data_IF_240859457812
#
_entry.id   IF_240859457812
#
_cell.length_a   1.000
_cell.length_b   1.000
_cell.length_c   1.000
_cell.angle_alpha   90.00
_cell.angle_beta   90.00
_cell.angle_gamma   90.00
#
_symmetry.space_group_name_H-M   'P 1'
#
loop_
_entity.id
_entity.type
_entity.pdbx_description
1 polymer ?
#
# COMPACT_ATOMS: atom_id res chain seq x y z
N UNK A 1 -16.36 -23.54 2.40
CA UNK A 1 -16.06 -23.85 4.10
C UNK A 1 -16.66 -22.58 4.55
N UNK A 2 -16.97 -22.22 5.60
CA UNK A 2 -18.18 -20.93 6.50
C UNK A 2 -16.71 -20.42 7.35
N UNK A 3 -16.94 -19.04 7.38
CA UNK A 3 -16.41 -17.96 8.69
C UNK A 3 -17.10 -16.89 8.96
N UNK A 4 -16.41 -16.09 10.18
CA UNK A 4 -17.41 -15.23 10.81
C UNK A 4 -16.88 -13.92 9.18
N UNK A 5 -15.74 -13.48 9.70
CA UNK A 5 -15.03 -12.85 9.01
C UNK A 5 -14.13 -13.34 7.48
N UNK A 6 -14.05 -12.76 6.32
CA UNK A 6 -13.45 -13.27 5.57
C UNK A 6 -12.42 -11.80 5.37
N UNK A 7 -11.04 -12.05 5.22
CA UNK A 7 -9.83 -10.83 4.62
C UNK A 7 -9.26 -11.39 4.07
N UNK A 8 -8.97 -10.32 2.82
CA UNK A 8 -8.74 -10.88 1.91
C UNK A 8 -7.44 -10.24 1.54
N UNK A 9 -6.15 -10.70 1.83
CA UNK A 9 -5.28 -10.16 1.83
C UNK A 9 -4.23 -9.72 3.14
N UNK A 10 -3.12 -10.48 3.05
CA UNK A 10 -1.97 -10.51 4.28
C UNK A 10 -1.06 -9.38 4.55
N UNK A 11 -1.45 -8.12 3.79
CA UNK A 11 -0.29 -6.97 4.19
C UNK A 11 -0.85 -6.28 5.65
N UNK A 12 -0.56 -5.50 6.02
CA UNK A 12 -0.88 -4.66 7.41
C UNK A 12 -2.44 -4.14 7.62
N UNK A 13 -2.88 -3.64 7.15
CA UNK A 13 -4.05 -3.66 6.96
C UNK A 13 -5.20 -4.69 6.88
N UNK A 14 -4.78 -5.47 6.42
CA UNK A 14 -5.74 -6.92 6.64
C UNK A 14 -5.43 -7.76 8.19
N UNK A 15 -4.37 -7.47 8.38
CA UNK A 15 -3.43 -8.48 9.71
C UNK A 15 -4.15 -7.67 11.02
N UNK A 16 -4.24 -6.43 10.58
CA UNK A 16 -4.13 -5.33 11.84
C UNK A 16 -6.10 -5.05 12.12
N UNK A 17 -6.74 -5.01 10.58
CA UNK A 17 -8.07 -5.35 10.62
C UNK A 17 -8.64 -6.80 12.03
N UNK A 18 -7.71 -7.50 11.04
CA UNK A 18 -8.02 -9.09 12.28
C UNK A 18 -7.69 -8.93 13.33
N UNK A 19 -6.47 -8.47 13.63
CA UNK A 19 -5.97 -8.06 15.68
C UNK A 19 -7.11 -6.88 15.90
N UNK A 20 -7.67 -6.29 15.39
CA UNK A 20 -9.02 -5.57 16.37
C UNK A 20 -9.95 -6.11 16.66
N UNK A 21 -10.39 -7.06 15.76
CA UNK A 21 -11.57 -7.78 15.63
C UNK A 21 -11.45 -9.01 17.35
N UNK A 22 -13.03 -9.01 18.02
CA UNK A 22 -13.38 -9.95 19.22
C UNK A 22 -12.16 -11.30 18.61
N UNK A 23 -12.25 -12.09 19.38
CA UNK A 23 -11.89 -13.44 19.48
C UNK A 23 -12.60 -14.55 19.28
N UNK A 24 -13.85 -14.02 19.44
CA UNK A 24 -15.42 -15.07 19.36
C UNK A 24 -15.45 -15.13 17.89
N UNK A 25 -15.19 -13.87 17.16
CA UNK A 25 -15.24 -14.01 15.60
C UNK A 25 -14.12 -15.49 14.82
N UNK A 26 -14.66 -16.32 14.30
CA UNK A 26 -13.77 -17.18 13.16
C UNK A 26 -13.36 -16.26 12.52
N UNK A 27 -12.32 -15.92 11.77
CA UNK A 27 -11.83 -15.17 11.13
C UNK A 27 -11.11 -16.15 10.04
N UNK A 28 -11.21 -15.60 8.57
CA UNK A 28 -10.21 -16.53 7.76
C UNK A 28 -9.21 -15.17 6.67
N UNK A 29 -8.13 -15.42 6.85
CA UNK A 29 -7.12 -14.41 6.12
C UNK A 29 -6.81 -15.56 4.70
N UNK A 30 -7.31 -14.71 3.57
CA UNK A 30 -6.65 -15.47 2.41
C UNK A 30 -5.65 -14.39 1.43
N UNK A 31 -4.48 -15.09 1.31
CA UNK A 31 -3.71 -14.09 0.10
C UNK A 31 -3.35 -14.56 -1.34
N UNK A 32 -3.16 -13.82 -2.41
CA UNK A 32 -2.70 -14.94 -3.62
C UNK A 32 -1.62 -15.41 -3.49
N UNK A 33 -0.16 -15.06 -2.63
CA UNK A 33 1.02 -15.28 -2.34
C UNK A 33 1.52 -15.81 -0.84
N UNK A 34 1.98 -15.60 -0.32
CA UNK A 34 2.81 -15.78 0.54
C UNK A 34 2.51 -14.74 1.51
N UNK A 35 2.30 -14.97 2.40
CA UNK A 35 1.80 -14.11 3.70
C UNK A 35 2.79 -13.00 3.79
N UNK A 36 4.09 -13.00 3.19
CA UNK A 36 4.79 -11.96 3.53
C UNK A 36 5.28 -11.21 1.93
N UNK A 37 4.34 -11.29 0.95
CA UNK A 37 4.68 -11.55 -0.12
C UNK A 37 3.28 -9.94 -0.11
N UNK A 38 3.78 -8.97 -0.08
CA UNK A 38 2.56 -7.75 0.44
C UNK A 38 3.98 -6.54 0.39
N UNK A 39 2.99 -5.30 -0.40
CA UNK A 39 3.67 -4.03 -0.39
C UNK A 39 3.94 -3.34 0.90
N UNK A 40 3.15 -4.01 2.15
CA UNK A 40 3.65 -3.77 3.51
C UNK A 40 4.89 -3.99 3.70
N UNK A 41 5.68 -5.36 3.37
CA UNK A 41 6.42 -5.58 3.76
C UNK A 41 7.95 -4.53 2.95
N UNK A 42 7.46 -4.12 1.82
CA UNK A 42 8.25 -3.70 0.69
C UNK A 42 8.81 -1.83 1.44
N UNK A 43 7.92 -1.55 2.34
CA UNK A 43 7.90 -0.06 2.47
C UNK A 43 9.05 0.46 3.14
N UNK A 44 10.27 0.87 2.78
CA UNK A 44 11.78 1.86 3.45
C UNK A 44 11.51 2.66 4.01
N UNK A 45 10.48 3.87 3.91
CA UNK A 45 10.46 4.98 4.83
C UNK A 45 10.49 4.50 5.76
N UNK A 46 8.63 5.27 6.37
CA UNK A 46 8.16 5.20 7.64
C UNK A 46 7.19 5.15 8.21
N UNK A 47 6.28 5.31 9.20
CA UNK A 47 4.91 5.86 9.63
C UNK A 47 5.50 7.44 10.45
N UNK A 48 4.01 8.24 9.63
CA UNK A 48 3.96 9.18 10.28
C UNK A 48 3.22 9.45 11.78
N UNK A 49 3.34 10.54 12.64
CA UNK A 49 2.90 10.33 13.64
C UNK A 49 2.28 11.92 14.33
N UNK A 50 1.31 11.98 14.72
CA UNK A 50 1.26 13.35 15.82
C UNK A 50 1.91 13.41 16.81
N UNK A 51 3.00 14.18 16.71
CA UNK A 51 4.03 14.21 18.40
C UNK A 51 3.20 15.14 19.20
N UNK A 52 2.50 15.91 19.51
CA UNK A 52 1.28 16.67 20.16
C UNK A 52 0.43 17.77 19.82
N UNK A 53 -0.35 18.52 19.99
CA UNK A 53 -1.19 19.08 19.48
C UNK A 53 -1.02 20.35 18.43
N UNK A 54 0.37 20.82 18.87
CA UNK A 54 1.43 22.17 17.81
C UNK A 54 1.89 21.12 16.88
N UNK A 55 2.05 20.47 16.28
CA UNK A 55 2.81 19.91 15.26
C UNK A 55 1.17 19.13 14.14
N UNK A 56 -0.25 19.48 14.86
CA UNK A 56 -0.92 19.22 13.91
C UNK A 56 -1.53 20.19 12.85
N UNK A 57 -1.40 20.95 12.69
CA UNK A 57 -1.29 21.97 11.69
C UNK A 57 -0.62 21.88 10.34
N UNK A 58 0.69 21.69 10.95
CA UNK A 58 1.67 21.53 9.81
C UNK A 58 1.53 20.29 9.55
N UNK A 59 0.97 19.22 9.78
CA UNK A 59 0.62 18.22 9.58
C UNK A 59 -0.44 18.08 8.47
N UNK A 60 -1.28 18.69 8.99
CA UNK A 60 -2.87 18.56 8.29
C UNK A 60 -2.24 19.32 6.99
N UNK A 61 -1.60 20.62 7.02
CA UNK A 61 -1.35 21.34 5.40
C UNK A 61 -0.66 20.73 4.72
N UNK A 62 0.90 20.15 5.31
CA UNK A 62 1.27 19.14 4.44
C UNK A 62 1.16 18.47 3.81
N UNK A 63 -0.02 17.63 4.54
CA UNK A 63 -1.00 16.44 3.45
C UNK A 63 -1.70 16.82 2.72
N UNK A 64 -2.55 17.98 3.08
CA UNK A 64 -3.37 19.07 1.81
C UNK A 64 -3.01 19.49 0.55
N UNK A 65 -1.81 19.76 0.85
CA UNK A 65 -0.56 20.28 -0.37
C UNK A 65 0.09 19.07 -0.76
N UNK A 66 0.38 18.39 -0.59
CA UNK A 66 1.22 16.93 -1.06
C UNK A 66 -0.45 16.47 -2.27
N UNK A 67 -1.49 16.65 -1.26
CA UNK A 67 -2.39 16.08 -2.06
C UNK A 67 -3.41 16.84 -3.14
N UNK A 68 -2.70 18.38 -3.55
CA UNK A 68 -3.21 18.83 -4.27
C UNK A 68 -4.78 19.73 -3.91
N UNK A 69 -4.52 19.79 -2.49
CA UNK A 69 -6.08 20.01 -2.00
C UNK A 69 -7.03 18.95 -2.53
N UNK A 70 -6.67 18.36 -3.52
CA UNK A 70 -7.92 16.95 -3.41
C UNK A 70 -8.40 16.18 -2.57
N UNK A 71 -7.88 16.13 -1.39
CA UNK A 71 -8.04 15.28 0.20
C UNK A 71 -9.29 15.85 0.86
N UNK A 72 -9.88 13.89 0.92
CA UNK A 72 -10.87 14.54 2.20
C UNK A 72 -10.57 14.76 3.37
N UNK A 73 -10.67 15.98 3.81
CA UNK A 73 -10.18 16.75 4.73
C UNK A 73 -11.06 15.89 6.20
N UNK A 74 -12.07 15.23 6.11
CA UNK A 74 -12.63 14.52 7.36
C UNK A 74 -11.54 13.14 7.44
N UNK A 75 -11.56 12.55 6.50
CA UNK A 75 -10.51 11.78 5.95
C UNK A 75 -8.66 12.11 6.73
N UNK A 76 -8.52 12.60 6.36
CA UNK A 76 -7.28 13.33 7.15
C UNK A 76 -7.23 13.81 8.16
N UNK A 77 -7.94 14.72 8.65
CA UNK A 77 -8.15 14.49 10.40
C UNK A 77 -8.52 13.54 11.27
N UNK A 78 -9.21 12.36 10.91
CA UNK A 78 -9.40 11.23 11.40
C UNK A 78 -7.66 10.66 11.18
N UNK A 79 -6.95 10.27 10.16
CA UNK A 79 -5.76 9.65 10.35
C UNK A 79 -5.03 10.23 11.40
N UNK A 80 -4.79 11.64 11.01
CA UNK A 80 -3.75 12.66 12.08
C UNK A 80 -3.93 12.44 13.31
N UNK A 81 -5.16 12.46 13.91
CA UNK A 81 -5.57 12.41 15.19
C UNK A 81 -5.86 10.98 15.74
N UNK A 82 -5.62 10.07 14.63
CA UNK A 82 -5.90 8.39 15.16
C UNK A 82 -4.56 8.16 15.76
N UNK A 83 -3.13 8.59 14.94
CA UNK A 83 -2.14 7.92 14.93
C UNK A 83 -1.08 8.05 16.17
N UNK A 84 -1.50 8.45 16.87
CA UNK A 84 -0.89 8.34 18.27
C UNK A 84 -1.28 6.90 19.10
N UNK A 85 -2.99 6.53 18.53
CA UNK A 85 -3.52 5.36 19.19
C UNK A 85 -2.55 4.21 18.53
N UNK A 86 -2.65 4.42 16.89
CA UNK A 86 -2.10 3.35 16.19
C UNK A 86 -0.88 3.18 16.62
N UNK A 87 0.39 4.49 16.78
CA UNK A 87 1.36 4.10 17.01
C UNK A 87 1.75 3.21 18.25
N UNK A 88 1.23 3.36 19.42
CA UNK A 88 0.93 2.69 20.62
C UNK A 88 0.84 1.65 20.47
N UNK A 89 -0.67 0.88 19.91
CA UNK A 89 -1.17 -0.36 19.34
C UNK A 89 -0.01 -1.04 18.69
N UNK A 90 1.26 -0.42 17.97
CA UNK A 90 2.36 -0.76 17.43
C UNK A 90 3.37 -1.40 18.45
N UNK A 91 3.78 -0.37 19.37
CA UNK A 91 4.84 -0.46 19.99
C UNK A 91 3.76 -2.10 21.33
N UNK A 92 3.02 -1.70 21.00
CA UNK A 92 2.45 -2.89 22.26
C UNK A 92 2.57 -4.41 21.35
N UNK A 93 2.37 -4.39 20.58
CA UNK A 93 3.12 -5.98 19.60
C UNK A 93 4.53 -5.76 19.30
N UNK A 94 5.05 -4.92 19.55
CA UNK A 94 6.69 -5.50 19.98
C UNK A 94 7.80 -4.78 18.45
N UNK A 95 6.69 -3.43 17.81
CA UNK A 95 7.16 -2.85 16.80
C UNK A 95 8.84 -2.01 17.23
N UNK A 96 9.53 -2.24 16.83
CA UNK A 96 10.92 -1.57 17.48
C UNK A 96 11.14 -0.24 16.06
N UNK A 97 10.89 0.54 16.65
CA UNK A 97 11.53 1.81 16.34
C UNK A 97 12.80 2.64 16.64
N UNK A 98 13.20 2.95 15.63
CA UNK A 98 14.48 3.84 15.69
C UNK A 98 14.23 4.52 17.35
N UNK A 99 15.53 4.69 18.13
CA UNK A 99 15.86 5.68 19.35
C UNK A 99 16.40 6.56 19.20
N UNK A 100 16.77 7.57 19.95
CA UNK A 100 17.97 8.56 20.17
C UNK A 100 18.34 8.23 21.51
N UNK A 101 19.69 8.49 21.73
CA UNK A 101 20.47 8.53 22.57
C UNK A 101 20.09 8.06 24.23
N UNK A 102 19.08 8.84 24.20
CA UNK A 102 18.39 8.97 25.72
C UNK A 102 16.74 7.55 25.47
N UNK A 103 16.91 7.17 24.24
CA UNK A 103 15.87 5.56 24.55
C UNK A 103 14.37 6.45 23.94
N UNK A 104 14.19 7.47 23.78
CA UNK A 104 13.04 7.93 23.36
C UNK A 104 13.23 7.58 21.54
N UNK A 105 11.96 7.79 20.88
CA UNK A 105 11.50 7.15 19.91
C UNK A 105 11.91 8.52 18.82
N UNK A 106 12.59 7.87 18.10
CA UNK A 106 13.53 9.15 16.98
C UNK A 106 12.67 9.76 16.02
N UNK A 107 12.20 10.80 15.48
CA UNK A 107 12.04 11.08 13.97
C UNK A 107 12.53 11.65 13.40
N UNK A 108 12.72 11.36 11.79
CA UNK A 108 13.22 11.58 10.56
C UNK A 108 11.99 12.90 9.56
N UNK A 109 12.39 13.25 8.72
CA UNK A 109 11.91 13.97 7.49
C UNK A 109 12.16 13.20 6.40
N UNK A 110 11.04 13.24 5.52
CA UNK A 110 11.23 13.45 4.32
C UNK A 110 10.50 14.72 3.14
N UNK A 111 10.61 14.58 1.84
CA UNK A 111 10.25 15.66 0.92
C UNK A 111 8.85 15.83 1.27
N UNK A 112 8.91 16.96 0.88
CA UNK A 112 7.17 17.67 1.03
C UNK A 112 6.80 18.15 3.19
N UNK A 113 7.38 17.27 3.57
CA UNK A 113 7.46 17.40 5.60
C UNK A 113 7.71 18.87 5.96
N UNK A 114 7.11 19.55 6.64
CA UNK A 114 7.81 20.96 7.61
C UNK A 114 8.64 20.42 8.18
N UNK A 115 8.02 19.33 9.34
CA UNK A 115 8.32 19.21 10.42
C UNK A 115 9.07 17.44 10.34
N UNK A 116 10.07 17.15 11.54
CA UNK A 116 10.28 15.64 11.55
C UNK A 116 9.18 14.96 12.71
N UNK A 117 8.06 14.30 11.96
CA UNK A 117 6.99 13.49 12.69
C UNK A 117 7.19 12.07 11.99
N UNK A 118 8.33 11.47 11.73
CA UNK A 118 8.18 10.11 10.71
C UNK A 118 8.58 9.05 11.88
N UNK A 119 8.08 7.80 11.92
CA UNK A 119 8.93 7.08 12.89
C UNK A 119 9.31 5.79 11.84
N UNK A 120 10.92 5.44 12.14
CA UNK A 120 11.55 4.34 10.93
C UNK A 120 12.19 3.43 12.04
N UNK A 121 12.16 2.20 11.26
CA UNK A 121 12.87 1.11 12.01
C UNK A 121 14.02 1.10 10.71
N UNK A 122 15.24 1.78 10.80
CA UNK A 122 16.64 1.66 9.57
C UNK A 122 15.62 2.02 7.95
N UNK A 123 15.94 1.36 7.14
CA UNK A 123 15.13 1.46 6.08
C UNK A 123 13.92 -0.12 5.28
N UNK A 124 13.40 -0.02 6.21
CA UNK A 124 12.89 -1.62 6.50
C UNK A 124 11.78 -1.86 7.46
N UNK A 125 11.06 -0.30 7.79
CA UNK A 125 10.04 -0.15 8.51
C UNK A 125 8.84 -0.95 8.26
N UNK A 126 8.29 -1.12 7.05
CA UNK A 126 7.18 -2.00 6.70
C UNK A 126 7.36 -3.31 6.88
N UNK A 127 8.66 -4.00 7.15
CA UNK A 127 8.83 -5.00 7.54
C UNK A 127 8.41 -5.59 8.71
N UNK A 128 9.46 -4.75 9.61
CA UNK A 128 9.41 -4.90 10.80
C UNK A 128 7.75 -4.76 11.40
N UNK A 129 6.98 -3.50 11.02
CA UNK A 129 5.69 -3.28 11.02
C UNK A 129 4.66 -4.63 11.00
N UNK A 130 5.10 -5.09 9.54
CA UNK A 130 3.86 -6.36 8.94
C UNK A 130 4.40 -7.56 9.93
N UNK A 131 5.84 -7.60 10.08
CA UNK A 131 6.04 -8.88 10.44
C UNK A 131 5.80 -9.33 11.95
N UNK A 132 5.71 -8.00 12.65
CA UNK A 132 5.27 -7.83 14.11
C UNK A 132 3.99 -8.31 13.98
N UNK A 133 2.80 -7.67 13.11
CA UNK A 133 1.45 -7.86 13.33
C UNK A 133 1.21 -9.62 12.83
N UNK A 134 2.06 -10.06 11.81
CA UNK A 134 1.57 -11.53 11.41
C UNK A 134 2.02 -12.28 12.30
N UNK A 135 3.11 -12.33 13.23
CA UNK A 135 3.96 -12.98 14.41
C UNK A 135 2.89 -12.63 15.82
N UNK A 136 1.35 -11.62 15.86
CA UNK A 136 0.78 -11.67 16.56
C UNK A 136 -0.65 -12.64 16.20
N UNK A 137 -1.12 -11.96 14.77
CA UNK A 137 -2.33 -13.13 13.80
C UNK A 137 -1.62 -14.36 14.10
N UNK A 138 -0.13 -15.35 14.15
CA UNK A 138 -0.27 -16.60 14.39
C UNK A 138 -0.37 -16.90 15.35
N UNK A 139 -0.40 -16.41 16.76
CA UNK A 139 -0.88 -16.22 18.16
C UNK A 139 -2.49 -16.35 18.23
N UNK A 140 -3.36 -16.04 17.25
CA UNK A 140 -5.02 -16.06 17.80
C UNK A 140 -5.69 -17.03 17.29
N UNK A 141 -6.06 -18.33 18.13
CA UNK A 141 -6.72 -19.30 17.56
C UNK A 141 -7.72 -19.38 16.79
N UNK A 142 -8.11 -18.49 16.75
CA UNK A 142 -9.51 -17.48 16.40
C UNK A 142 -9.16 -16.98 14.53
N UNK A 143 -7.99 -17.42 13.97
CA UNK A 143 -7.91 -16.61 12.89
C UNK A 143 -7.04 -17.84 12.25
N UNK A 144 -7.68 -18.35 10.94
CA UNK A 144 -6.88 -19.05 10.01
C UNK A 144 -6.74 -18.26 8.63
N UNK A 145 -5.03 -19.06 8.17
CA UNK A 145 -4.05 -18.04 7.18
C UNK A 145 -4.02 -19.45 5.79
N UNK A 146 -4.63 -18.63 5.17
CA UNK A 146 -4.67 -19.50 3.82
C UNK A 146 -3.65 -18.13 2.61
N UNK A 147 -2.54 -19.23 2.28
CA UNK A 147 -1.18 -18.57 1.32
C UNK A 147 -1.83 -19.73 -0.22
N UNK A 148 -1.34 -18.82 -1.07
CA UNK A 148 -1.60 -19.44 -2.43
C UNK A 148 -3.00 -19.51 -2.54
N UNK A 149 -4.02 -18.65 -2.18
CA UNK A 149 -5.75 -18.79 -2.14
C UNK A 149 -6.08 -17.52 -2.88
N UNK A 150 -6.95 -17.42 -3.99
CA UNK A 150 -6.66 -16.06 -4.97
C UNK A 150 -8.23 -16.19 -4.49
N UNK A 151 -8.96 -14.85 -4.05
CA UNK A 151 -10.38 -14.36 -4.56
C UNK A 151 -10.33 -13.96 -5.71
N UNK A 152 -11.33 -14.53 -6.56
CA UNK A 152 -11.53 -15.45 -8.07
C UNK A 152 -12.83 -13.82 -8.01
N UNK A 153 -14.41 -14.30 -6.95
CA UNK A 153 -14.98 -13.52 -6.81
C UNK A 153 -15.99 -13.14 -5.70
N UNK A 154 -16.75 -12.41 -5.59
CA UNK A 154 -17.52 -12.41 -4.44
C UNK A 154 -19.33 -12.74 -4.41
N UNK A 155 -19.14 -13.68 -3.24
CA UNK A 155 -20.79 -14.04 -3.52
C UNK A 155 -21.76 -12.87 -3.06
N UNK A 156 -22.25 -12.55 -3.85
CA UNK A 156 -23.25 -11.32 -3.80
C UNK A 156 -24.72 -11.55 -3.87
N UNK A 157 -26.02 -11.18 -3.48
CA UNK A 157 -27.18 -11.52 -3.65
C UNK A 157 -27.87 -9.96 -3.01
N UNK A 158 -28.74 -9.56 -3.73
CA UNK A 158 -29.74 -7.85 -3.32
C UNK A 158 -28.74 -7.29 -2.86
N UNK A 159 -27.50 -6.92 -3.61
CA UNK A 159 -26.62 -5.56 -2.91
C UNK A 159 -25.69 -5.91 -1.41
N UNK A 160 -25.97 -7.26 -1.13
CA UNK A 160 -25.02 -7.76 0.11
C UNK A 160 -23.97 -8.97 -0.34
N UNK A 161 -22.47 -8.92 0.20
CA UNK A 161 -21.67 -9.89 0.44
C UNK A 161 -22.28 -11.16 1.06
N UNK A 162 -21.76 -12.33 0.91
CA UNK A 162 -21.82 -13.15 1.82
C UNK A 162 -20.38 -14.00 1.36
N UNK A 163 -19.53 -13.33 1.30
CA UNK A 163 -18.16 -13.97 0.97
C UNK A 163 -17.49 -14.41 -0.29
N UNK A 164 -17.12 -15.40 -0.72
CA UNK A 164 -16.27 -15.28 -2.10
C UNK A 164 -16.36 -16.52 -2.57
N UNK A 165 -15.82 -17.13 -3.99
CA UNK A 165 -15.53 -17.36 -4.53
C UNK A 165 -13.76 -17.54 -5.04
N UNK A 166 -12.83 -18.95 -4.42
CA UNK A 166 -11.66 -19.21 -4.29
C UNK A 166 -11.23 -19.89 -5.21
N UNK A 167 -9.57 -19.35 -5.31
CA UNK A 167 -9.10 -20.88 -6.10
C UNK A 167 -8.06 -21.19 -4.72
N UNK A 168 -7.67 -22.38 -4.65
CA UNK A 168 -7.14 -22.91 -4.12
C UNK A 168 -5.55 -23.44 -4.36
N UNK A 169 -4.34 -23.15 -3.31
CA UNK A 169 -3.20 -23.75 -4.16
C UNK A 169 -2.91 -24.96 -4.86
N UNK A 170 -4.15 -25.60 -4.64
CA UNK A 170 -4.05 -27.15 -5.41
C UNK A 170 -4.72 -26.83 -6.43
N UNK A 171 -5.35 -25.92 -6.71
CA UNK A 171 -6.18 -25.49 -8.14
C UNK A 171 -7.66 -25.02 -7.75
N UNK A 172 -8.39 -26.52 -6.66
CA UNK A 172 -9.35 -26.32 -6.45
C UNK A 172 -10.51 -25.27 -6.56
N UNK A 173 -11.57 -25.39 -6.75
CA UNK A 173 -12.55 -24.29 -6.93
C UNK A 173 -13.25 -24.28 -5.73
N UNK A 174 -13.31 -23.51 -4.34
CA UNK A 174 -14.38 -23.38 -3.30
C UNK A 174 -14.86 -21.81 -3.25
N UNK A 175 -16.17 -22.20 -2.52
CA UNK A 175 -16.67 -21.22 -1.67
C UNK A 175 -16.25 -20.76 -0.42
N UNK A 176 -16.42 -19.68 0.04
CA UNK A 176 -16.25 -19.23 1.73
C UNK A 176 -17.08 -18.34 1.57
N UNK A 177 -18.00 -19.19 2.62
CA UNK A 177 -19.09 -17.99 2.66
C UNK A 177 -18.64 -17.47 4.04
N UNK A 178 -18.98 -15.98 4.66
CA UNK A 178 -18.78 -15.16 5.62
C UNK A 178 -19.76 -14.70 5.95
N UNK A 179 -20.26 -13.69 7.08
CA UNK A 179 -20.93 -12.95 7.28
C UNK A 179 -20.44 -11.44 7.05
N UNK A 180 -19.54 -11.14 7.11
CA UNK A 180 -18.49 -9.59 6.60
C UNK A 180 -17.55 -10.44 5.73
N UNK A 181 -17.56 -9.33 4.73
CA UNK A 181 -16.21 -9.55 3.94
C UNK A 181 -15.24 -8.36 3.94
N UNK A 182 -13.85 -8.35 3.97
CA UNK A 182 -12.94 -7.34 4.09
C UNK A 182 -11.95 -7.81 3.05
N UNK A 183 -11.78 -6.41 2.30
CA UNK A 183 -10.98 -6.60 1.25
C UNK A 183 -9.66 -5.82 1.42
N UNK A 184 -8.89 -6.15 1.16
CA UNK A 184 -7.46 -5.79 1.97
C UNK A 184 -5.99 -6.21 0.61
N UNK A 185 -6.71 -6.31 -0.94
CA UNK A 185 -6.01 -6.95 -1.43
C UNK A 185 -4.35 -6.05 -2.03
N UNK A 186 -4.59 -4.69 -1.72
CA UNK A 186 -3.62 -4.05 -2.06
C UNK A 186 -4.04 -3.51 -4.00
N UNK A 187 -3.06 -2.80 -3.79
CA UNK A 187 -2.99 -1.65 -5.67
C UNK A 187 -2.77 -2.54 -6.56
N UNK A 188 -2.32 -1.47 -7.54
CA UNK A 188 -2.35 -1.81 -9.53
C UNK A 188 -1.27 -2.15 -9.68
N UNK A 189 0.23 -2.10 -9.02
CA UNK A 189 1.23 -1.86 -9.50
C UNK A 189 1.62 -3.10 -10.21
N UNK A 190 1.18 -4.26 -10.13
CA UNK A 190 1.51 -5.35 -11.29
C UNK A 190 1.13 -5.31 -12.59
N UNK A 191 0.35 -3.88 -12.66
CA UNK A 191 -0.07 -3.72 -14.24
C UNK A 191 1.02 -3.29 -14.75
N UNK A 192 1.95 -2.60 -14.59
CA UNK A 192 2.73 -1.58 -14.58
C UNK A 192 4.12 -2.17 -15.33
N UNK A 193 4.69 -1.84 -15.92
CA UNK A 193 6.03 -2.49 -16.58
C UNK A 193 6.75 -1.99 -15.51
N UNK A 194 7.03 -0.75 -14.76
CA UNK A 194 8.01 -0.52 -13.91
C UNK A 194 7.41 -0.18 -12.82
N UNK A 195 7.38 -1.14 -12.21
CA UNK A 195 6.78 -0.86 -10.37
C UNK A 195 7.77 -0.90 -9.35
N UNK A 196 7.51 -0.30 -8.12
CA UNK A 196 7.84 -0.98 -7.06
C UNK A 196 7.54 -2.39 -5.89
N UNK A 197 5.59 -2.48 -6.74
CA UNK A 197 4.47 -3.07 -6.02
C UNK A 197 5.14 -4.36 -6.84
N UNK A 198 4.71 -5.19 -5.81
CA UNK A 198 4.77 -7.03 -5.96
C UNK A 198 4.14 -7.33 -7.67
N UNK A 199 4.30 -7.91 -8.82
CA UNK A 199 3.72 -8.40 -9.95
C UNK A 199 2.33 -9.10 -9.87
N UNK A 200 2.24 -9.78 -9.12
CA UNK A 200 0.90 -10.30 -9.02
C UNK A 200 -0.19 -9.12 -7.87
N UNK A 201 -0.08 -8.05 -7.74
CA UNK A 201 -0.88 -6.90 -6.95
C UNK A 201 -1.72 -6.10 -8.87
N UNK A 202 -3.02 -6.92 -9.11
CA UNK A 202 -3.34 -6.90 -10.56
C UNK A 202 -4.37 -6.09 -10.38
N UNK A 203 -5.12 -5.70 -8.85
CA UNK A 203 -6.14 -5.08 -8.91
C UNK A 203 -7.49 -5.77 -8.81
N UNK A 204 -7.26 -7.29 -9.21
CA UNK A 204 -8.54 -7.99 -8.78
C UNK A 204 -10.12 -7.48 -7.98
N UNK A 205 -9.36 -7.31 -6.97
CA UNK A 205 -11.04 -6.63 -6.13
C UNK A 205 -11.47 -5.43 -6.44
N UNK A 206 -10.40 -4.93 -7.34
CA UNK A 206 -11.07 -3.31 -8.38
C UNK A 206 -11.79 -4.17 -10.01
N UNK A 207 -11.91 -5.04 -10.05
CA UNK A 207 -12.56 -5.58 -11.30
C UNK A 207 -13.57 -6.49 -10.80
N UNK A 208 -13.42 -6.92 -9.60
CA UNK A 208 -14.72 -7.30 -9.19
C UNK A 208 -15.68 -6.46 -8.73
N UNK A 209 -15.39 -5.32 -7.79
CA UNK A 209 -16.01 -4.63 -7.79
C UNK A 209 -16.55 -3.62 -9.16
N UNK A 210 -16.04 -3.39 -10.07
CA UNK A 210 -16.63 -3.05 -11.26
C UNK A 210 -18.03 -4.19 -12.08
N UNK A 211 -17.75 -5.43 -11.42
CA UNK A 211 -18.44 -6.45 -12.00
C UNK A 211 -19.97 -6.49 -11.19
N UNK A 212 -19.90 -6.03 -9.74
CA UNK A 212 -20.53 -6.14 -8.78
C UNK A 212 -21.34 -4.71 -8.85
N UNK A 213 -20.91 -3.64 -9.59
CA UNK A 213 -21.74 -2.01 -9.50
C UNK A 213 -21.66 -1.52 -8.28
N UNK A 214 -20.02 -1.89 -7.65
CA UNK A 214 -19.41 -1.62 -6.65
C UNK A 214 -18.59 0.18 -6.69
N UNK A 215 -19.18 1.44 -6.24
CA UNK A 215 -18.50 2.31 -6.91
C UNK A 215 -17.06 2.62 -6.51
N UNK A 216 -16.28 2.75 -7.38
CA UNK A 216 -14.90 3.43 -7.75
C UNK A 216 -15.01 4.96 -7.07
N UNK A 217 -13.90 5.05 -6.93
CA UNK A 217 -13.38 6.79 -6.69
C UNK A 217 -11.48 6.65 -7.47
N UNK A 218 -11.49 8.14 -8.14
CA UNK A 218 -10.14 8.69 -7.88
C UNK A 218 -9.22 7.82 -8.72
N UNK A 219 -9.44 6.89 -9.75
CA UNK A 219 -9.16 5.80 -10.51
C UNK A 219 -7.68 6.23 -11.30
N UNK A 220 -8.15 7.51 -11.80
CA UNK A 220 -6.66 7.77 -12.44
C UNK A 220 -5.37 8.58 -11.71
N UNK A 221 -5.89 8.33 -9.90
CA UNK A 221 -4.69 8.55 -9.43
C UNK A 221 -3.83 7.67 -8.63
N UNK A 222 -2.60 7.99 -9.65
CA UNK A 222 -1.99 6.85 -9.40
C UNK A 222 -0.10 7.43 -8.72
N UNK A 223 0.25 7.38 -8.10
CA UNK A 223 1.52 7.91 -8.04
C UNK A 223 3.05 7.41 -8.36
N UNK A 224 3.61 7.63 -9.04
CA UNK A 224 5.34 7.76 -9.70
C UNK A 224 6.41 8.16 -8.57
N UNK A 225 6.86 7.29 -8.00
CA UNK A 225 8.18 7.54 -7.17
C UNK A 225 8.96 8.16 -8.17
N UNK A 226 10.03 8.56 -7.69
CA UNK A 226 10.76 9.78 -8.67
C UNK A 226 11.88 9.03 -8.69
N UNK A 227 12.78 7.92 -7.50
CA UNK A 227 13.82 7.04 -7.62
C UNK A 227 13.05 5.73 -7.37
N UNK A 228 13.61 4.76 -8.76
CA UNK A 228 14.13 3.40 -8.30
C UNK A 228 15.66 3.56 -8.96
N UNK A 229 16.06 2.22 -8.30
CA UNK A 229 17.46 2.13 -9.28
C UNK A 229 17.18 1.38 -10.52
N UNK A 230 17.90 2.05 -11.24
CA UNK A 230 17.75 1.95 -12.82
C UNK A 230 18.36 0.33 -12.98
N UNK A 231 17.69 -0.46 -13.65
CA UNK A 231 18.08 -1.59 -14.34
C UNK A 231 17.84 -1.70 -16.01
N UNK A 232 18.77 -2.08 -16.95
CA UNK A 232 18.58 -2.00 -18.16
C UNK A 232 17.31 -3.14 -18.49
N UNK A 233 17.06 -4.36 -17.96
CA UNK A 233 16.47 -5.50 -18.11
C UNK A 233 15.26 -6.02 -16.97
N UNK A 234 14.68 -5.18 -16.17
CA UNK A 234 14.48 -5.67 -14.97
C UNK A 234 12.97 -7.25 -15.12
N UNK A 235 13.61 -7.72 -14.44
CA UNK A 235 12.92 -8.82 -14.60
C UNK A 235 11.79 -9.36 -13.38
N UNK A 236 12.14 -8.55 -12.06
CA UNK A 236 10.84 -8.51 -11.34
C UNK A 236 10.63 -7.29 -11.20
N UNK A 237 10.27 -6.64 -9.91
CA UNK A 237 9.52 -5.08 -9.41
C UNK A 237 10.79 -3.97 -9.39
N UNK A 238 10.77 -2.99 -9.58
CA UNK A 238 11.72 -2.02 -9.30
C UNK A 238 12.23 -2.06 -7.55
N UNK A 239 13.33 -1.23 -7.89
CA UNK A 239 13.88 -1.79 -6.34
C UNK A 239 13.69 -0.20 -5.89
N UNK A 240 13.46 0.10 -4.91
CA UNK A 240 12.66 1.47 -4.72
C UNK A 240 13.93 1.97 -4.23
N UNK A 241 14.55 3.37 -4.10
CA UNK A 241 15.66 3.87 -3.29
C UNK A 241 14.66 5.03 -2.81
N UNK A 242 14.73 5.01 -1.32
CA UNK A 242 13.58 5.90 -0.39
C UNK A 242 13.70 7.13 -0.60
N UNK A 243 12.93 7.74 -0.30
CA UNK A 243 12.47 9.35 -0.23
C UNK A 243 13.51 9.78 0.62
N UNK A 244 13.49 9.21 2.01
CA UNK A 244 14.30 9.66 2.69
C UNK A 244 15.50 10.06 2.70
N UNK A 245 16.13 9.47 1.85
CA UNK A 245 17.66 9.24 1.29
C UNK A 245 17.82 10.68 0.57
N UNK A 246 16.96 11.60 -0.11
CA UNK A 246 16.73 12.50 -0.60
C UNK A 246 16.94 13.63 0.69
N UNK A 247 16.05 12.88 1.76
CA UNK A 247 15.30 13.82 2.38
C UNK A 247 16.86 13.92 4.14
N UNK A 248 17.53 13.24 3.61
CA UNK A 248 18.74 13.34 4.44
C UNK A 248 19.96 13.50 3.75
N UNK A 249 19.69 14.07 2.61
CA UNK A 249 20.35 15.13 1.45
C UNK A 249 21.38 14.86 0.47
N UNK A 250 21.02 13.61 -0.09
CA UNK A 250 21.11 13.04 -1.44
C UNK A 250 20.73 14.09 -2.72
N UNK A 251 21.40 14.02 -3.72
CA UNK A 251 21.14 14.79 -5.07
C UNK A 251 20.68 14.41 -6.32
N UNK A 252 20.12 14.96 -6.88
CA UNK A 252 19.96 14.36 -8.45
C UNK A 252 20.68 14.99 -9.45
N UNK A 253 21.06 14.64 -10.38
CA UNK A 253 22.30 15.08 -11.36
C UNK A 253 21.43 14.07 -13.03
N UNK A 254 21.88 14.89 -13.77
CA UNK A 254 22.27 14.91 -15.33
C UNK A 254 23.32 14.33 -15.80
N UNK A 255 23.17 13.92 -16.84
CA UNK A 255 24.07 12.92 -17.58
C UNK A 255 25.65 13.70 -17.88
N UNK A 256 25.42 15.26 -17.66
CA UNK A 256 26.80 16.18 -17.40
C UNK A 256 27.17 16.33 -15.84
N UNK A 257 26.75 15.77 -15.04
CA UNK A 257 26.70 16.35 -12.95
C UNK A 257 26.19 17.53 -12.99
N UNK A 258 24.93 17.91 -13.62
CA UNK A 258 24.39 19.39 -12.86
C UNK A 258 23.43 18.71 -12.42
N UNK A 259 23.21 19.49 -11.56
CA UNK A 259 21.87 19.48 -10.83
C UNK A 259 20.49 19.98 -11.81
N UNK A 260 19.39 19.80 -11.34
CA UNK A 260 17.98 19.94 -12.52
C UNK A 260 17.05 20.00 -11.73
N UNK A 261 16.93 20.03 -10.39
CA UNK A 261 15.86 19.83 -9.70
C UNK A 261 15.82 20.14 -8.10
N UNK A 262 15.14 20.62 -7.14
CA UNK A 262 15.03 20.59 -6.00
C UNK A 262 14.41 19.35 -5.38
N UNK A 263 15.36 18.54 -4.56
CA UNK A 263 14.92 16.75 -4.70
C UNK A 263 14.02 16.83 -3.09
N UNK A 264 13.20 17.72 -2.92
CA UNK A 264 12.82 17.84 -1.75
C UNK A 264 11.27 18.67 -2.00
N UNK A 265 10.99 18.96 -3.71
CA UNK A 265 9.58 18.67 -3.68
C UNK A 265 8.70 17.62 -3.77
N UNK A 266 7.50 18.00 -4.04
CA UNK A 266 6.52 16.28 -4.03
C UNK A 266 6.93 15.90 -5.03
N UNK A 267 6.61 14.17 -5.18
CA UNK A 267 6.87 13.41 -5.47
C UNK A 267 6.70 13.74 -7.46
N UNK A 268 5.40 14.06 -7.51
CA UNK A 268 4.89 14.15 -8.54
C UNK A 268 6.16 15.22 -9.52
N UNK A 269 6.32 16.09 -8.84
CA UNK A 269 6.78 17.75 -9.46
C UNK A 269 8.32 16.51 -9.58
N UNK A 270 9.03 16.14 -8.58
CA UNK A 270 10.55 15.71 -9.08
C UNK A 270 10.36 14.22 -10.24
N UNK A 271 9.21 13.42 -10.00
CA UNK A 271 9.23 12.40 -10.93
C UNK A 271 9.18 12.99 -12.43
N UNK A 272 8.61 14.11 -12.97
CA UNK A 272 8.75 14.73 -13.84
C UNK A 272 9.86 15.85 -14.40
N UNK A 273 10.32 16.23 -13.41
CA UNK A 273 11.44 16.69 -13.62
C UNK A 273 12.83 16.08 -14.19
N UNK A 274 12.54 14.26 -13.71
CA UNK A 274 12.91 13.29 -13.82
C UNK A 274 12.98 13.31 -15.61
N UNK A 275 11.56 12.77 -15.51
CA UNK A 275 11.19 12.39 -17.29
C UNK A 275 11.64 13.45 -18.25
N UNK A 276 11.30 14.49 -18.30
CA UNK A 276 11.87 15.95 -18.62
C UNK A 276 13.97 15.92 -19.06
N UNK A 277 14.45 15.33 -17.87
CA UNK A 277 15.94 15.39 -18.36
C UNK A 277 16.38 14.34 -18.71
N UNK A 278 15.65 13.33 -18.43
CA UNK A 278 15.56 11.84 -19.60
C UNK A 278 15.48 11.98 -20.80
N UNK A 279 14.62 12.99 -21.51
CA UNK A 279 14.03 13.33 -22.75
C UNK A 279 15.36 13.77 -23.00
N UNK A 280 15.71 14.96 -22.34
CA UNK A 280 16.48 16.49 -23.10
C UNK A 280 18.04 16.00 -23.02
N UNK A 281 18.12 14.86 -22.30
CA UNK A 281 19.37 13.66 -22.11
C UNK A 281 19.71 12.73 -23.37
N UNK A 282 18.28 12.06 -24.06
CA UNK A 282 18.19 10.76 -24.41
C UNK A 282 19.20 9.47 -23.98
N UNK A 283 18.62 9.22 -22.57
CA UNK A 283 18.72 8.73 -21.57
C UNK A 283 17.42 7.80 -20.70
N UNK A 284 18.29 6.38 -20.49
CA UNK A 284 17.06 5.98 -19.99
C UNK A 284 17.13 6.07 -18.25
N UNK A 285 18.12 6.71 -17.46
CA UNK A 285 18.17 6.78 -15.98
C UNK A 285 18.81 8.51 -15.61
N UNK A 286 18.96 9.15 -14.89
CA UNK A 286 19.43 10.15 -14.14
C UNK A 286 20.71 9.60 -13.45
N UNK A 287 21.17 10.39 -12.42
CA UNK A 287 22.13 9.92 -11.31
C UNK A 287 21.80 10.65 -10.28
N UNK A 288 22.01 9.87 -9.15
CA UNK A 288 21.92 10.16 -7.45
C UNK A 288 23.32 10.07 -6.91
N UNK A 289 23.10 10.88 -5.88
CA UNK A 289 24.71 11.19 -5.51
C UNK A 289 24.06 10.93 -3.86
N UNK A 290 24.90 9.53 -3.08
CA UNK A 290 24.24 9.36 -1.71
C UNK A 290 25.14 10.16 -1.32
N UNK A 291 26.79 10.26 -1.33
CA UNK A 291 27.77 10.98 -0.87
C UNK A 291 27.82 12.27 0.32
N UNK A 292 26.49 12.78 -0.02
CA UNK A 292 26.37 13.99 0.40
C UNK A 292 25.92 13.19 1.67
N UNK A 293 25.38 12.40 2.16
CA UNK A 293 25.04 11.88 3.58
C UNK A 293 26.42 11.54 4.01
N UNK A 294 26.64 12.08 5.44
CA UNK A 294 27.65 11.10 6.38
C UNK A 294 27.54 9.54 6.36
N UNK A 295 28.87 9.03 6.25
CA UNK A 295 28.81 7.89 5.61
C UNK A 295 28.11 7.26 6.81
N UNK A 296 28.25 7.20 8.02
CA UNK A 296 27.72 6.45 9.65
C UNK A 296 26.50 6.59 9.42
N UNK A 297 25.74 7.39 9.18
CA UNK A 297 24.44 7.87 8.47
C UNK A 297 23.78 6.80 7.28
N UNK A 298 24.03 7.10 6.37
CA UNK A 298 24.00 5.73 5.03
C UNK A 298 24.39 4.43 5.82
N UNK A 299 25.81 4.07 6.21
CA UNK A 299 25.20 3.07 7.09
C UNK A 299 24.31 2.57 8.04
N UNK A 300 23.76 3.55 9.06
CA UNK A 300 22.67 3.11 10.02
C UNK A 300 21.65 3.42 9.45
N UNK A 301 21.00 4.08 8.55
CA UNK A 301 19.71 4.23 8.28
C UNK A 301 19.49 3.53 6.88
N UNK A 302 20.29 3.27 5.92
CA UNK A 302 19.79 2.59 4.72
C UNK A 302 20.75 1.74 4.43
N UNK A 303 21.24 0.47 5.75
CA UNK A 303 21.77 -0.68 4.74
C UNK A 303 21.26 -1.56 3.82
N UNK A 304 19.90 -1.69 3.73
CA UNK A 304 19.01 -2.54 2.69
C UNK A 304 19.57 -1.73 1.66
N UNK A 305 18.91 -0.54 1.00
CA UNK A 305 20.05 0.27 -0.32
C UNK A 305 20.92 0.35 -0.15
N UNK A 306 22.07 0.06 0.67
CA UNK A 306 23.19 0.04 0.25
C UNK A 306 23.79 -1.56 -0.19
N UNK A 307 23.19 -2.09 0.14
CA UNK A 307 22.98 -4.00 0.01
C UNK A 307 22.89 -4.05 -1.46
N UNK A 308 21.74 -3.30 -1.60
CA UNK A 308 20.91 -4.04 -3.21
C UNK A 308 21.83 -3.29 -4.11
N UNK A 309 22.14 -1.54 -4.02
CA UNK A 309 23.09 -0.76 -4.76
C UNK A 309 24.51 -1.70 -4.70
N UNK A 310 24.85 -2.44 -3.85
CA UNK A 310 26.46 -3.15 -4.45
C UNK A 310 26.33 -4.46 -4.85
N UNK A 311 24.84 -5.36 -4.76
CA UNK A 311 24.54 -6.81 -5.68
C UNK A 311 24.32 -5.99 -7.38
N UNK A 312 23.97 -4.99 -7.46
CA UNK A 312 23.74 -4.59 -8.60
C UNK A 312 25.06 -3.67 -9.41
N UNK A 313 25.69 -3.77 -8.77
CA UNK A 313 27.63 -3.50 -9.14
C UNK A 313 27.75 -1.93 -8.40
N UNK A 314 27.01 -1.42 -8.18
CA UNK A 314 27.57 -0.01 -7.50
C UNK A 314 27.73 0.30 -6.11
N UNK A 315 28.79 1.40 -5.99
CA UNK A 315 29.22 1.45 -4.60
C UNK A 315 28.80 2.71 -4.30
N UNK A 316 27.62 2.86 -3.51
CA UNK A 316 26.98 4.44 -3.15
C UNK A 316 28.24 5.00 -2.67
N UNK A 317 29.11 4.88 -1.97
CA UNK A 317 30.36 5.69 -0.97
C UNK A 317 31.10 6.65 -2.32
N UNK A 318 31.28 6.06 -3.09
CA UNK A 318 32.38 5.91 -3.99
C UNK A 318 31.92 6.72 -5.45
N UNK A 319 30.66 6.40 -5.92
CA UNK A 319 29.76 6.96 -7.30
C UNK A 319 28.62 7.08 -6.89
N UNK A 320 28.06 7.99 -8.04
CA UNK A 320 26.65 8.04 -8.05
C UNK A 320 25.45 6.53 -8.70
N UNK A 321 24.51 6.04 -8.18
CA UNK A 321 23.98 5.44 -8.51
C UNK A 321 22.84 5.91 -9.64
N UNK A 322 22.40 5.05 -10.84
CA UNK A 322 21.10 5.26 -11.54
C UNK A 322 20.14 5.14 -11.40
N UNK A 323 18.97 5.86 -11.22
CA UNK A 323 17.85 5.63 -10.87
C UNK A 323 16.89 6.76 -12.09
N UNK A 324 15.62 6.21 -11.96
CA UNK A 324 14.53 5.95 -13.08
C UNK A 324 13.30 6.33 -12.59
N UNK A 325 12.07 6.66 -12.42
CA UNK A 325 10.87 7.11 -12.08
C UNK A 325 9.90 5.44 -12.31
N UNK A 326 8.88 5.29 -11.12
CA UNK A 326 8.08 3.85 -11.22
C UNK A 326 7.12 4.43 -10.69
N UNK A 327 6.08 3.72 -11.01
CA UNK A 327 4.69 3.31 -10.34
C UNK A 327 5.15 2.71 -8.68
N UNK A 328 4.60 3.39 -7.76
CA UNK A 328 4.72 3.27 -6.52
C UNK A 328 3.35 2.97 -5.72
N UNK A 329 2.36 3.98 -5.81
CA UNK A 329 1.49 3.62 -4.77
C UNK A 329 -0.02 4.50 -5.63
N UNK A 330 -1.36 3.90 -5.41
CA UNK A 330 -2.17 4.14 -6.09
C UNK A 330 -3.62 4.43 -5.26
N UNK A 331 -3.98 5.58 -5.44
CA UNK A 331 -4.24 6.95 -4.19
C UNK A 331 -5.99 6.49 -4.62
N UNK A 332 -6.41 6.01 -5.69
CA UNK A 332 -7.68 5.51 -6.34
C UNK A 332 -8.15 4.08 -5.45
N UNK A 333 -9.47 3.70 -6.00
CA UNK A 333 -9.93 2.03 -5.50
C UNK A 333 -11.25 2.55 -5.31
N UNK A 334 -11.93 1.35 -4.00
CA UNK A 334 -13.16 1.38 -3.60
C UNK A 334 -13.44 2.42 -2.85
N UNK A 335 -14.38 2.74 -3.48
CA UNK A 335 -15.09 4.22 -2.99
C UNK A 335 -15.47 3.63 -1.48
N UNK A 336 -14.92 4.36 0.06
CA UNK A 336 -15.87 4.05 1.33
C UNK A 336 -15.71 5.02 1.87
N UNK A 337 -16.61 5.08 2.91
CA UNK A 337 -16.99 5.77 3.63
C UNK A 337 -15.74 5.88 4.95
N UNK A 338 -16.14 6.68 6.02
CA UNK A 338 -14.61 6.93 6.69
C UNK A 338 -15.19 5.92 7.70
N UNK A 339 -15.57 4.88 7.79
CA UNK A 339 -15.95 3.89 8.23
C UNK A 339 -15.12 2.81 7.53
N UNK A 340 -14.44 2.84 6.07
CA UNK A 340 -14.35 1.76 5.17
C UNK A 340 -15.40 0.75 4.61
N UNK A 341 -16.46 1.39 4.90
CA UNK A 341 -17.89 0.55 4.39
C UNK A 341 -17.55 0.87 2.51
N UNK A 342 -18.03 0.19 1.70
CA UNK A 342 -18.46 0.24 0.56
C UNK A 342 -19.93 0.82 0.48
N UNK A 343 -20.48 0.61 -0.95
CA UNK A 343 -21.61 0.93 -1.76
C UNK A 343 -22.44 -0.68 -0.75
N UNK A 344 -21.72 -1.51 -0.85
CA UNK A 344 -22.24 -3.04 -0.95
C UNK A 344 -22.54 -3.45 0.36
N UNK A 345 -23.63 -3.79 1.30
CA UNK A 345 -23.46 -4.81 2.21
C UNK A 345 -22.91 -5.17 2.93
N UNK A 346 -22.31 -5.80 4.43
CA UNK A 346 -21.18 -6.44 4.59
C UNK A 346 -20.24 -6.48 3.52
N UNK A 347 -19.67 -5.41 3.45
CA UNK A 347 -18.37 -5.59 2.28
C UNK A 347 -17.71 -4.04 3.01
N UNK A 348 -16.52 -4.55 3.42
CA UNK A 348 -15.45 -3.75 3.69
C UNK A 348 -14.23 -3.25 2.71
N UNK A 349 -13.56 -2.40 2.76
CA UNK A 349 -12.57 -2.29 2.04
C UNK A 349 -11.08 -1.65 2.39
N UNK A 350 -9.97 -1.89 3.25
CA UNK A 350 -9.03 -1.06 3.85
C UNK A 350 -7.58 -1.36 2.95
N UNK A 351 -6.77 -0.02 3.23
CA UNK A 351 -5.70 -0.17 3.00
C UNK A 351 -5.46 0.23 1.36
N UNK A 352 -4.63 0.20 0.76
CA UNK A 352 -4.41 0.72 -0.77
C UNK A 352 -5.55 0.48 -1.79
N UNK A 353 -6.32 -0.68 -1.34
CA UNK A 353 -7.39 -1.13 -2.27
C UNK A 353 -8.80 -0.11 -2.29
N UNK A 354 -8.52 0.53 -0.96
CA UNK A 354 -9.98 1.29 -0.91
C UNK A 354 -9.21 3.13 -1.24
N UNK A 355 -10.24 3.54 -1.80
CA UNK A 355 -10.30 5.20 -1.46
C UNK A 355 -11.57 5.89 -0.74
N UNK A 356 -10.51 6.30 0.36
CA UNK A 356 -10.81 6.74 1.96
C UNK A 356 -10.83 8.56 1.45
N UNK A 357 -9.89 8.95 0.37
CA UNK A 357 -9.51 10.36 0.24
C UNK A 357 -8.40 11.27 0.77
N UNK A 358 -7.78 10.43 1.82
CA UNK A 358 -6.67 10.99 2.75
C UNK A 358 -5.74 11.65 1.76
N UNK A 359 -5.80 10.88 0.86
CA UNK A 359 -4.39 11.65 -0.01
C UNK A 359 -3.98 12.20 -1.47
N UNK A 360 -5.49 12.33 -1.70
CA UNK A 360 -6.03 13.46 -2.51
C UNK A 360 -5.26 12.87 -3.83
N UNK A 361 -4.43 14.05 -4.62
CA UNK A 361 -4.19 13.47 -6.35
C UNK A 361 -2.65 12.95 -5.97
N UNK A 362 -2.03 13.30 -5.00
CA UNK A 362 -1.07 13.07 -4.54
C UNK A 362 -0.48 12.45 -3.78
N UNK A 363 0.03 11.39 -2.81
CA UNK A 363 0.50 11.13 -1.78
C UNK A 363 1.58 12.31 -0.89
N UNK A 364 1.23 12.65 0.57
CA UNK A 364 2.29 12.39 1.55
C UNK A 364 3.50 11.17 1.74
N UNK A 365 4.61 11.34 1.47
CA UNK A 365 5.45 10.44 2.23
C UNK A 365 5.24 9.91 3.70
N UNK A 366 5.23 8.36 3.66
CA UNK A 366 4.96 7.84 5.12
C UNK A 366 3.79 8.22 5.58
N UNK A 367 3.02 8.65 5.06
CA UNK A 367 1.31 8.21 5.30
C UNK A 367 0.27 7.13 4.72
N UNK A 368 1.05 6.19 3.76
CA UNK A 368 0.52 4.88 3.55
C UNK A 368 -0.27 4.17 4.60
N UNK A 369 1.14 3.60 5.25
CA UNK A 369 0.97 2.59 6.55
C UNK A 369 -0.13 3.60 7.62
N UNK A 370 0.43 4.48 7.91
CA UNK A 370 -0.47 4.90 8.73
C UNK A 370 -1.95 4.93 8.94
N UNK A 371 -2.42 5.71 7.33
CA UNK A 371 -3.68 5.40 6.47
C UNK A 371 -4.17 3.88 6.96
N UNK A 372 -3.46 3.31 6.36
CA UNK A 372 -4.12 1.50 6.08
C UNK A 372 -4.47 1.03 7.58
N UNK A 373 -3.43 1.41 8.61
CA UNK A 373 -3.73 1.01 9.73
C UNK A 373 -5.01 1.60 10.55
N UNK A 374 -5.08 2.84 10.58
CA UNK A 374 -6.19 4.20 11.26
C UNK A 374 -7.21 3.68 10.47
N UNK A 375 -7.72 3.03 9.29
CA UNK A 375 -9.29 3.06 8.62
C UNK A 375 -9.34 1.46 9.05
N UNK A 376 -8.05 0.42 8.85
CA UNK A 376 -8.22 -0.88 9.50
C UNK A 376 -9.08 -0.86 10.79
N UNK A 377 -8.53 -0.25 11.96
CA UNK A 377 -9.06 0.06 12.90
C UNK A 377 -10.36 0.33 13.07
N UNK A 378 -10.75 1.28 12.73
CA UNK A 378 -12.48 1.88 12.27
C UNK A 378 -12.75 0.84 11.53
N UNK A 379 -12.33 0.29 10.12
CA UNK A 379 -13.53 -1.06 10.00
C UNK A 379 -14.13 -2.12 10.96
N UNK A 380 -12.81 -2.27 11.63
CA UNK A 380 -13.18 -3.49 12.64
C UNK A 380 -14.02 -2.61 13.53
N UNK A 381 -14.08 -1.60 14.38
CA UNK A 381 -14.97 -1.30 15.00
C UNK A 381 -16.70 -1.21 14.98
N UNK A 382 -16.55 -0.78 13.17
CA UNK A 382 -17.77 -0.62 12.73
C UNK A 382 -18.47 -1.59 12.47
N UNK A 383 -17.54 -2.73 11.55
CA UNK A 383 -17.97 -4.27 11.74
C UNK A 383 -18.57 -4.61 13.44
N UNK A 384 -17.59 -4.46 13.97
CA UNK A 384 -18.22 -5.10 15.65
C UNK A 384 -19.54 -4.40 16.23
N UNK A 385 -19.70 -3.24 15.72
CA UNK A 385 -20.85 -2.51 16.29
C UNK A 385 -22.04 -2.75 15.44
N UNK A 386 -21.99 -3.25 13.93
CA UNK A 386 -22.78 -3.77 13.32
C UNK A 386 -23.32 -4.90 12.56
N UNK A 387 -22.19 -6.11 13.28
CA UNK A 387 -21.92 -7.01 13.42
C UNK A 387 -23.59 -7.88 13.17
N UNK A 388 -23.96 -8.59 11.87
CA UNK A 388 -24.85 -9.72 12.31
C UNK A 388 -24.67 -11.05 11.64
N UNK A 389 -25.05 -11.77 11.85
CA UNK A 389 -24.91 -13.31 11.37
C UNK A 389 -25.62 -14.07 10.58
N UNK A 390 -25.00 -14.44 9.80
CA UNK A 390 -25.68 -14.90 8.46
C UNK A 390 -26.38 -16.18 8.37
N UNK A 391 -27.53 -16.32 9.07
CA UNK A 391 -28.16 -17.64 9.12
C UNK A 391 -28.19 -18.80 8.48
N UNK A 392 -28.37 -18.14 7.11
CA UNK A 392 -28.73 -19.10 5.65
C UNK A 392 -27.97 -18.23 4.64
N UNK A 393 -27.24 -18.82 3.81
CA UNK A 393 -26.91 -18.66 2.39
C UNK A 393 -27.84 -18.17 1.67
N UNK A 394 -28.18 -17.68 0.89
CA UNK A 394 -29.18 -17.95 -0.48
C UNK A 394 -28.86 -18.86 -1.05
N UNK A 395 -30.24 -19.43 -1.61
CA UNK A 395 -30.10 -20.47 -2.42
C UNK A 395 -29.65 -20.11 -4.17
N UNK A 396 -29.66 -19.60 -4.19
CA UNK A 396 -28.70 -18.87 -5.48
C UNK A 396 -27.40 -19.02 -5.78
N UNK A 397 -26.84 -18.26 -4.38
CA UNK A 397 -25.73 -18.95 -4.35
C UNK A 397 -24.74 -20.10 -3.59
N UNK A 398 -26.10 -20.67 -2.89
CA UNK A 398 -25.71 -22.06 -2.74
C UNK A 398 -25.20 -22.94 -3.48
N UNK A 399 -26.25 -22.93 -4.54
CA UNK A 399 -26.39 -23.62 -5.88
C UNK A 399 -25.33 -23.15 -7.21
N UNK A 400 -24.66 -21.56 -6.95
CA UNK A 400 -23.82 -21.41 -7.66
C UNK A 400 -22.76 -22.36 -8.59
N UNK A 401 -23.05 -22.22 -9.67
CA UNK A 401 -22.09 -23.53 -10.80
C UNK A 401 -20.02 -22.38 -10.62
N UNK A 402 -19.34 -23.14 -10.33
CA UNK A 402 -18.15 -22.83 -10.55
C UNK A 402 -17.37 -22.89 -11.77
N UNK A 403 -18.01 -23.11 -12.75
CA UNK A 403 -17.54 -23.57 -14.19
C UNK A 403 -16.58 -22.66 -14.85
N UNK A 404 -17.74 -21.55 -14.93
CA UNK A 404 -16.85 -20.10 -14.92
C UNK A 404 -15.81 -19.50 -14.71
N UNK A 405 -15.69 -19.93 -13.81
CA UNK A 405 -13.55 -19.37 -12.91
C UNK A 405 -12.82 -20.43 -12.91
N UNK A 406 -13.29 -21.79 -13.97
CA UNK A 406 -11.95 -22.55 -13.90
C UNK A 406 -11.36 -22.33 -14.95
N UNK A 407 -11.33 -21.26 -16.30
CA UNK A 407 -10.49 -20.89 -16.71
C UNK A 407 -9.40 -19.77 -16.30
N UNK A 408 -8.68 -19.73 -15.42
CA UNK A 408 -7.79 -18.79 -14.55
C UNK A 408 -7.26 -17.77 -15.28
N UNK A 409 -6.57 -17.78 -16.88
CA UNK A 409 -5.82 -17.09 -17.92
C UNK A 409 -6.73 -16.43 -18.15
N UNK A 410 -8.21 -16.94 -18.63
CA UNK A 410 -8.64 -15.64 -19.03
C UNK A 410 -9.82 -14.73 -18.19
N UNK A 411 -9.88 -15.10 -16.84
CA UNK A 411 -10.21 -14.67 -15.89
C UNK A 411 -9.36 -13.14 -15.42
N UNK A 412 -8.23 -13.58 -15.24
CA UNK A 412 -6.76 -12.62 -15.37
C UNK A 412 -6.87 -11.71 -15.90
N UNK A 413 -6.76 -12.03 -17.52
CA UNK A 413 -6.83 -10.84 -18.69
C UNK A 413 -8.05 -9.84 -18.59
N UNK A 414 -9.22 -10.93 -18.19
CA UNK A 414 -10.36 -9.89 -18.72
C UNK A 414 -10.46 -8.96 -17.62
N UNK A 415 -9.85 -9.10 -15.90
CA UNK A 415 -10.02 -8.31 -14.61
C UNK A 415 -8.89 -7.50 -15.43
N UNK A 416 -7.97 -7.91 -15.59
CA UNK A 416 -6.57 -6.69 -16.15
C UNK A 416 -7.05 -5.90 -16.84
N UNK A 417 -7.75 -5.90 -17.96
CA UNK A 417 -8.53 -4.82 -19.52
C UNK A 417 -9.54 -4.20 -18.36
N UNK A 418 -10.47 -4.88 -17.30
CA UNK A 418 -11.31 -4.15 -16.85
C UNK A 418 -10.66 -2.43 -16.32
N UNK A 419 -9.64 -2.82 -15.43
CA UNK A 419 -9.09 -2.31 -14.47
C UNK A 419 -8.00 -1.18 -15.33
N UNK A 420 -7.48 -1.93 -16.45
CA UNK A 420 -7.04 -0.69 -17.20
C UNK A 420 -7.66 0.27 -17.82
N UNK A 421 -8.77 -0.35 -18.49
CA UNK A 421 -9.64 0.64 -19.01
C UNK A 421 -9.89 1.90 -18.24
N UNK A 422 -10.38 1.11 -16.67
CA UNK A 422 -10.73 2.61 -15.95
C UNK A 422 -9.69 3.49 -15.22
N UNK A 423 -8.45 2.79 -15.15
CA UNK A 423 -7.48 3.34 -14.89
C UNK A 423 -6.64 4.61 -15.94
N UNK A 424 -7.04 4.30 -17.62
CA UNK A 424 -6.74 5.40 -18.78
C UNK A 424 -7.72 6.43 -19.14
N UNK A 425 -8.59 5.95 -18.66
CA UNK A 425 -10.09 6.90 -19.02
C UNK A 425 -9.74 8.35 -19.24
N UNK A 426 -8.95 8.86 -17.79
CA UNK A 426 -8.25 10.32 -17.50
C UNK A 426 -6.90 10.56 -17.37
N UNK A 427 -6.26 9.61 -17.64
CA UNK A 427 -4.81 9.72 -17.53
C UNK A 427 -3.90 9.49 -18.66
N UNK A 428 -3.53 10.82 -18.98
CA UNK A 428 -2.09 10.28 -20.09
C UNK A 428 -1.16 10.18 -19.84
N UNK A 429 -0.46 10.34 -18.16
CA UNK A 429 0.67 9.96 -18.16
C UNK A 429 0.59 8.25 -17.88
N UNK A 430 -0.35 7.27 -17.61
CA UNK A 430 -0.59 6.32 -17.26
C UNK A 430 -0.24 5.14 -18.46
N UNK A 431 -0.54 5.79 -19.58
CA UNK A 431 -0.54 5.08 -21.16
C UNK A 431 1.04 5.01 -21.52
N UNK A 432 1.75 5.88 -20.78
CA UNK A 432 3.28 5.85 -21.39
C UNK A 432 4.02 5.01 -20.16
N UNK A 433 3.78 4.13 -19.11
CA UNK A 433 4.07 3.50 -17.96
C UNK A 433 3.47 1.76 -17.85
N UNK A 434 2.71 1.92 -18.56
CA UNK A 434 1.65 0.58 -18.33
C UNK A 434 2.46 -0.41 -20.07
#
# INVERSE_FOLDING_TARGET
>A
MKTNVLIVGSGCSGLYTALNLPQELQITIITKDTLENSDSFLAQGGICMLKDDSDYESFFEDTLRAGHYKNDKVSVDLMIKSSPDVIKDLLDFGVDFQRDENGNLAFTREGAHSDKRILFYQDTTGKEITSRLLAAVKKRPNIMLMEHTCLLDILEEDNRCYGGVVRLENGDLEKITADVTVLASGGVGGLYKNSTNFKHLTGDALAISLKHDIELKDMSYVQIHPTTLYQENPKERSFLISESVRGEGALLYDKNMNRFVDELQPRDVVAQAILKQMEKDGTDHVWEDLRTIPKKELEEHFPNILAHCREAGYDPFTECIPVVPAQHYFMGGIKVNHHSKTTMDALYAVGETACNGVHGQNRLASNSLLESLVFAKRAAKDLVAHYETVAKLPESLSELDLEDYQDQESLEEEYKKMVLEKLTEQNQLASCIV
#
